data_IF_839090143683
#
_entry.id   IF_839090143683
#
_cell.length_a   1.000
_cell.length_b   1.000
_cell.length_c   1.000
_cell.angle_alpha   90.00
_cell.angle_beta   90.00
_cell.angle_gamma   90.00
#
_symmetry.space_group_name_H-M   'P 1'
#
loop_
_entity.id
_entity.type
_entity.pdbx_description
1 polymer ?
#
# COMPACT_ATOMS: atom_id res chain seq x y z
N UNK A 1 20.01 -6.54 -13.97
CA UNK A 1 19.52 -6.29 -15.17
C UNK A 1 17.96 -5.89 -15.57
N UNK A 2 17.62 -5.64 -16.77
CA UNK A 2 17.08 -4.93 -17.15
C UNK A 2 15.54 -5.13 -16.77
N UNK A 3 15.58 -6.51 -16.39
CA UNK A 3 13.55 -6.87 -16.35
C UNK A 3 13.81 -7.47 -14.60
N UNK A 4 14.42 -6.91 -13.89
CA UNK A 4 14.49 -6.93 -12.44
C UNK A 4 14.34 -5.51 -12.04
N UNK A 5 14.86 -4.75 -12.65
CA UNK A 5 14.33 -2.76 -12.56
C UNK A 5 13.36 -2.57 -12.82
N UNK A 6 12.79 -3.38 -14.29
CA UNK A 6 11.32 -3.07 -13.89
C UNK A 6 10.42 -3.39 -13.13
N UNK A 7 10.75 -4.51 -12.89
CA UNK A 7 9.91 -5.02 -11.35
C UNK A 7 9.95 -4.65 -10.28
N UNK A 8 10.85 -3.54 -9.96
CA UNK A 8 11.06 -3.07 -8.88
C UNK A 8 10.66 -1.34 -8.85
N UNK A 9 10.69 -1.01 -10.19
CA UNK A 9 9.82 -0.20 -10.72
C UNK A 9 8.62 0.22 -10.82
N UNK A 10 8.04 -0.67 -10.99
CA UNK A 10 6.50 -1.23 -10.87
C UNK A 10 6.18 -1.32 -9.36
N UNK A 11 6.76 -2.22 -8.53
CA UNK A 11 6.66 -2.41 -6.94
C UNK A 11 6.50 -1.00 -6.14
N UNK A 12 7.43 -0.08 -6.92
CA UNK A 12 7.26 1.39 -6.25
C UNK A 12 6.37 2.10 -6.86
N UNK A 13 6.40 2.10 -7.77
CA UNK A 13 4.92 2.85 -8.30
C UNK A 13 3.76 2.54 -7.48
N UNK A 14 3.52 1.36 -7.42
CA UNK A 14 2.15 0.73 -6.62
C UNK A 14 2.35 1.03 -5.42
N UNK A 15 3.69 1.27 -4.72
CA UNK A 15 3.66 1.25 -3.09
C UNK A 15 3.08 2.65 -3.07
N UNK A 16 3.60 3.57 -3.78
CA UNK A 16 3.45 4.69 -3.33
C UNK A 16 1.87 4.98 -3.94
N UNK A 17 0.90 4.58 -4.99
CA UNK A 17 -0.40 4.50 -4.89
C UNK A 17 -1.30 4.07 -3.93
N UNK A 18 -0.55 2.70 -2.74
CA UNK A 18 -1.05 2.45 -2.03
C UNK A 18 -1.42 3.67 -0.72
N UNK A 19 0.09 4.12 0.10
CA UNK A 19 0.72 5.08 0.75
C UNK A 19 -0.71 5.78 0.85
N UNK A 20 -0.95 6.79 -0.77
CA UNK A 20 -1.82 7.53 -0.47
C UNK A 20 -3.38 7.08 -0.60
N UNK A 21 -3.34 5.90 -1.06
CA UNK A 21 -4.92 4.97 -0.66
C UNK A 21 -4.92 5.23 0.81
N UNK A 22 -4.18 4.60 1.59
CA UNK A 22 -3.89 4.50 2.63
C UNK A 22 -4.32 5.44 3.69
N UNK A 23 -3.51 6.54 3.56
CA UNK A 23 -3.31 7.98 3.88
C UNK A 23 -4.75 8.79 3.93
N UNK A 24 -5.65 8.71 2.52
CA UNK A 24 -6.98 8.91 2.05
C UNK A 24 -7.82 8.65 3.26
N UNK A 25 -7.49 6.82 3.13
CA UNK A 25 -8.58 6.25 3.52
C UNK A 25 -8.48 6.60 5.56
N UNK A 26 -7.31 6.49 6.38
CA UNK A 26 -6.87 6.95 7.25
C UNK A 26 -7.71 8.53 7.55
N UNK A 27 -7.58 9.50 6.68
CA UNK A 27 -8.63 11.03 6.96
C UNK A 27 -10.08 10.26 6.81
N UNK A 28 -10.27 9.75 5.80
CA UNK A 28 -11.95 9.35 6.03
C UNK A 28 -12.39 8.65 7.34
N UNK A 29 -11.74 7.77 7.70
CA UNK A 29 -11.90 7.10 8.62
C UNK A 29 -12.23 7.78 10.40
N UNK A 30 -11.35 8.74 10.44
CA UNK A 30 -10.96 9.45 10.99
C UNK A 30 -12.27 10.36 11.56
N UNK A 31 -13.19 10.81 10.23
CA UNK A 31 -14.24 11.35 10.19
C UNK A 31 -15.46 10.64 10.40
N UNK A 32 -15.35 9.57 9.75
CA UNK A 32 -16.05 8.72 10.08
C UNK A 32 -16.14 7.13 10.80
N UNK A 33 -15.83 7.47 11.72
CA UNK A 33 -15.19 6.10 12.63
C UNK A 33 -16.36 5.34 12.57
N UNK A 34 -17.35 5.05 12.28
CA UNK A 34 -18.81 4.32 12.33
C UNK A 34 -18.53 3.06 11.29
N UNK A 35 -18.02 3.63 10.04
CA UNK A 35 -17.98 3.41 8.88
C UNK A 35 -17.40 1.83 8.65
N UNK A 36 -17.61 0.70 9.41
CA UNK A 36 -17.37 -0.43 9.22
C UNK A 36 -16.62 -1.12 8.30
N UNK A 37 -17.74 -0.78 6.89
CA UNK A 37 -16.86 -1.33 5.70
C UNK A 37 -15.56 -0.46 5.29
N UNK A 38 -15.90 0.89 5.39
CA UNK A 38 -14.46 1.66 4.61
C UNK A 38 -13.28 0.78 5.84
N UNK A 39 -13.53 0.90 7.08
CA UNK A 39 -12.47 0.25 8.25
C UNK A 39 -11.77 -0.99 7.63
N UNK A 40 -12.81 -1.70 7.33
CA UNK A 40 -11.93 -3.36 6.54
C UNK A 40 -11.21 -3.18 5.12
N UNK A 41 -11.71 -2.17 4.36
CA UNK A 41 -10.73 -1.88 3.15
C UNK A 41 -9.60 -1.40 3.80
N UNK A 42 -10.18 -0.24 4.56
CA UNK A 42 -8.51 0.04 4.94
C UNK A 42 -7.46 -0.66 5.29
N UNK A 43 -7.85 -1.29 6.19
CA UNK A 43 -7.39 -3.07 7.01
C UNK A 43 -6.37 -4.12 5.84
N UNK A 44 -7.89 -4.16 5.32
CA UNK A 44 -6.78 -4.72 3.76
C UNK A 44 -6.09 -3.97 3.39
N UNK A 45 -6.09 -2.63 3.09
CA UNK A 45 -4.97 -1.50 2.80
C UNK A 45 -3.81 -1.95 3.30
N UNK A 46 -3.43 -1.95 4.58
CA UNK A 46 -2.67 -1.90 5.27
C UNK A 46 -1.93 -3.06 5.20
N UNK A 47 -2.59 -4.20 5.05
CA UNK A 47 -1.59 -5.87 5.03
C UNK A 47 -1.65 -5.55 3.46
N UNK A 48 -2.13 -5.30 2.45
CA UNK A 48 -1.26 -4.79 1.60
C UNK A 48 0.00 -4.10 1.51
N UNK A 49 0.25 -3.15 2.28
CA UNK A 49 1.04 -2.32 2.05
C UNK A 49 2.42 -2.96 3.20
N UNK A 50 1.86 -4.13 3.55
CA UNK A 50 3.38 -5.20 4.51
C UNK A 50 3.86 -5.85 3.60
N UNK A 51 2.92 -6.53 2.64
CA UNK A 51 3.03 -7.52 2.18
C UNK A 51 4.13 -6.92 0.77
N UNK A 52 3.81 -5.45 0.57
CA UNK A 52 4.66 -4.60 -0.60
C UNK A 52 5.88 -4.55 0.02
N UNK A 53 5.86 -3.79 0.99
CA UNK A 53 7.78 -3.57 1.71
C UNK A 53 8.24 -4.45 2.03
N UNK A 54 7.57 -5.82 2.18
CA UNK A 54 8.43 -7.06 2.43
C UNK A 54 9.15 -7.55 0.58
N UNK A 55 8.40 -7.48 0.03
CA UNK A 55 8.51 -7.59 -1.73
C UNK A 55 9.48 -6.50 -1.82
N UNK A 56 9.43 -5.23 -1.59
CA UNK A 56 10.55 -4.31 -1.75
C UNK A 56 11.80 -4.50 -1.38
N UNK A 57 12.31 -4.89 -0.39
CA UNK A 57 12.92 -5.44 0.46
C UNK A 57 13.98 -6.60 0.01
N UNK A 58 13.01 -7.59 -0.37
CA UNK A 58 13.50 -9.11 -0.85
C UNK A 58 14.46 -8.74 -2.48
N UNK A 59 14.10 -7.60 -3.08
CA UNK A 59 14.37 -7.13 -4.38
C UNK A 59 15.39 -5.82 -4.38
N UNK A 60 15.63 -5.08 -3.13
CA UNK A 60 17.05 -4.73 -2.67
C UNK A 60 18.09 -5.36 -2.85
N UNK A 61 19.05 -4.67 -3.59
CA UNK A 61 20.32 -5.34 -3.18
C UNK A 61 21.16 -4.66 -1.91
#
# INVERSE_FOLDING_TARGET
MKERKKFQKALNDYYKHLIIRFNRGSDYIDRHNDDVNSIKEWEMIKEELKLIESMIILYED
#
